data_IF_269976585427
#
_entry.id   IF_269976585427
#
_cell.length_a   1.000
_cell.length_b   1.000
_cell.length_c   1.000
_cell.angle_alpha   90.00
_cell.angle_beta   90.00
_cell.angle_gamma   90.00
#
_symmetry.space_group_name_H-M   'P 1'
#
loop_
_entity.id
_entity.type
_entity.pdbx_description
1 polymer ?
#
# COMPACT_ATOMS: atom_id res chain seq x y z
N UNK A 1 19.81 9.34 11.51
CA UNK A 1 19.05 8.09 10.77
C UNK A 1 19.63 8.43 9.70
N UNK A 2 20.63 7.07 9.09
CA UNK A 2 21.30 7.17 7.82
C UNK A 2 20.51 6.26 6.81
N UNK A 3 19.68 7.12 5.69
CA UNK A 3 18.98 6.57 4.52
C UNK A 3 19.81 6.15 3.74
N UNK A 4 19.86 5.06 3.05
CA UNK A 4 20.47 5.07 1.63
C UNK A 4 18.96 5.23 0.37
N UNK A 5 19.52 6.44 -0.77
CA UNK A 5 18.43 6.43 -1.50
C UNK A 5 19.51 6.74 -2.72
N UNK A 6 18.85 5.23 -3.65
CA UNK A 6 19.51 5.50 -4.71
C UNK A 6 20.87 4.98 -4.78
N UNK A 7 21.29 4.46 -3.85
CA UNK A 7 22.87 3.92 -3.77
C UNK A 7 23.64 5.50 -2.78
N UNK A 8 23.19 6.13 -2.57
CA UNK A 8 23.55 7.85 -2.06
C UNK A 8 23.42 7.78 -0.55
N UNK A 9 24.22 7.79 0.43
CA UNK A 9 23.85 7.75 2.11
C UNK A 9 23.52 9.32 1.98
N UNK A 10 22.75 9.46 2.00
CA UNK A 10 21.80 11.00 2.48
C UNK A 10 21.74 10.92 4.36
N UNK A 11 22.08 11.72 4.90
CA UNK A 11 22.47 12.19 6.58
C UNK A 11 21.83 13.55 7.11
N UNK A 12 20.10 13.00 6.63
CA UNK A 12 19.31 14.56 7.00
C UNK A 12 18.50 13.57 7.70
N UNK A 13 18.02 14.55 8.72
CA UNK A 13 16.25 13.92 9.22
C UNK A 13 15.37 13.79 8.04
N UNK A 14 14.99 12.72 8.54
CA UNK A 14 13.62 11.99 6.98
C UNK A 14 12.47 11.34 8.02
N UNK A 15 11.29 11.67 7.46
CA UNK A 15 10.29 11.27 7.94
C UNK A 15 10.33 10.06 7.65
N UNK A 16 10.04 8.58 8.18
CA UNK A 16 10.96 7.63 8.36
C UNK A 16 9.44 6.27 7.99
N UNK A 17 9.78 6.36 6.15
CA UNK A 17 8.79 5.72 5.50
C UNK A 17 9.15 4.58 4.97
N UNK A 18 8.38 3.61 5.03
CA UNK A 18 8.54 2.31 4.44
C UNK A 18 7.38 1.68 3.90
N UNK A 19 7.55 1.77 2.25
CA UNK A 19 7.06 1.37 1.46
C UNK A 19 7.06 -0.27 1.13
N UNK A 20 5.14 -0.48 1.49
CA UNK A 20 4.90 -2.01 0.81
C UNK A 20 4.13 -1.96 -0.40
N UNK A 21 4.71 -3.09 -0.91
CA UNK A 21 4.14 -3.88 -2.57
C UNK A 21 3.06 -3.88 -2.48
N UNK A 22 1.78 -3.35 -1.95
CA UNK A 22 0.29 -3.86 -2.02
C UNK A 22 -0.41 -2.93 -1.65
N UNK A 23 -0.76 -2.24 -2.93
CA UNK A 23 -1.61 -1.14 -2.89
C UNK A 23 -2.51 -1.22 -4.49
N UNK A 24 -3.76 -0.48 -4.78
CA UNK A 24 -5.06 -1.47 -5.86
C UNK A 24 -4.08 -1.78 -6.96
N UNK A 25 -3.12 -1.14 -7.46
CA UNK A 25 -2.46 -1.39 -8.29
C UNK A 25 -1.58 -2.71 -8.71
N UNK A 26 -1.31 -3.45 -7.50
CA UNK A 26 -0.35 -4.70 -7.35
C UNK A 26 -0.96 -5.98 -8.23
N UNK A 27 -0.31 -6.23 -8.90
CA UNK A 27 -0.64 -7.13 -9.53
C UNK A 27 -0.90 -9.06 -8.82
N UNK A 28 -1.63 -9.58 -9.59
CA UNK A 28 -2.14 -10.59 -8.83
C UNK A 28 -2.04 -11.92 -9.97
N UNK A 29 -1.00 -12.97 -9.23
CA UNK A 29 -0.55 -14.14 -9.74
C UNK A 29 -0.99 -15.31 -8.63
N UNK A 30 -1.14 -16.45 -9.85
CA UNK A 30 -1.54 -17.89 -8.91
C UNK A 30 0.59 -18.47 -9.74
N UNK A 31 1.21 -18.99 -8.91
CA UNK A 31 2.60 -19.58 -8.66
C UNK A 31 2.66 -20.67 -7.98
N UNK A 32 2.56 -22.14 -8.62
CA UNK A 32 2.70 -23.46 -8.43
C UNK A 32 1.84 -23.40 -6.66
N UNK A 33 0.60 -23.27 -6.78
CA UNK A 33 -0.39 -23.42 -5.83
C UNK A 33 -0.54 -22.26 -5.01
N UNK A 34 -0.04 -21.29 -4.90
CA UNK A 34 0.10 -20.15 -4.67
C UNK A 34 -0.38 -18.74 -4.63
N UNK A 35 -1.28 -18.19 -4.13
CA UNK A 35 -1.80 -16.90 -4.62
C UNK A 35 -0.42 -15.70 -4.31
N UNK A 36 -0.49 -14.64 -5.24
CA UNK A 36 0.70 -13.80 -5.29
C UNK A 36 0.24 -12.52 -5.53
N UNK A 37 0.85 -11.20 -4.83
CA UNK A 37 0.71 -10.19 -4.51
C UNK A 37 1.85 -9.30 -5.03
N UNK A 38 1.70 -8.36 -6.37
CA UNK A 38 3.20 -7.72 -6.34
C UNK A 38 4.33 -8.68 -6.66
N UNK A 39 5.46 -8.34 -6.70
CA UNK A 39 5.70 -6.62 -6.23
C UNK A 39 5.59 -6.02 -7.49
N UNK A 40 5.18 -6.23 -8.73
CA UNK A 40 4.66 -5.80 -9.78
C UNK A 40 3.66 -4.92 -9.72
N UNK A 41 3.25 -3.81 -10.12
CA UNK A 41 2.01 -3.17 -10.05
C UNK A 41 1.94 -2.80 -11.42
N UNK A 42 0.64 -2.75 -12.12
CA UNK A 42 -0.12 -2.35 -13.20
C UNK A 42 0.14 -0.45 -13.88
N UNK A 43 0.18 -0.02 -12.31
CA UNK A 43 -0.10 1.72 -12.26
C UNK A 43 -1.22 2.14 -12.36
N UNK A 44 -1.29 3.40 -13.18
CA UNK A 44 -2.20 3.86 -13.66
C UNK A 44 -2.68 3.47 -15.43
N UNK A 45 -1.58 3.25 -16.17
CA UNK A 45 -1.79 3.46 -17.34
C UNK A 45 -1.07 2.18 -17.49
N UNK A 46 -0.85 0.83 -18.53
CA UNK A 46 -1.97 0.50 -18.52
C UNK A 46 -3.33 -0.03 -17.65
N UNK A 47 -3.07 -0.15 -16.24
CA UNK A 47 -3.88 -0.18 -15.00
C UNK A 47 -4.23 -1.63 -14.70
N UNK A 48 -5.21 -1.61 -13.86
CA UNK A 48 -6.28 -2.59 -13.98
C UNK A 48 -6.88 -3.07 -14.90
N UNK A 49 -7.16 -4.35 -15.41
CA UNK A 49 -8.37 -5.19 -16.33
C UNK A 49 -9.41 -4.29 -16.52
N UNK A 50 -9.89 -3.89 -15.13
CA UNK A 50 -11.17 -2.87 -15.12
C UNK A 50 -10.92 -1.30 -15.50
N UNK A 51 -9.70 -1.17 -15.71
CA UNK A 51 -9.81 0.51 -16.59
C UNK A 51 -9.69 0.00 -18.26
N UNK A 52 -10.08 -0.51 -18.68
CA UNK A 52 -9.82 -0.69 -20.27
C UNK A 52 -9.44 -0.43 -20.93
N UNK A 53 -7.94 -0.68 -20.49
CA UNK A 53 -6.26 -0.24 -21.52
C UNK A 53 -5.83 -1.62 -21.32
N UNK A 54 -6.28 -2.43 -21.91
CA UNK A 54 -5.51 -3.86 -21.93
C UNK A 54 -4.32 -3.72 -20.74
N UNK A 55 -4.94 -3.46 -19.18
CA UNK A 55 -4.05 -3.43 -17.96
C UNK A 55 -3.80 -5.10 -17.77
N UNK A 56 -3.43 -5.25 -16.35
CA UNK A 56 -3.03 -6.98 -15.95
C UNK A 56 -4.19 -6.94 -14.54
N UNK A 57 -4.41 -7.86 -14.48
CA UNK A 57 -5.29 -7.89 -12.87
C UNK A 57 -4.74 -7.98 -11.87
N UNK A 58 -5.09 -6.86 -11.30
CA UNK A 58 -4.57 -6.26 -9.84
C UNK A 58 -5.48 -6.29 -8.56
N UNK A 59 -4.77 -5.90 -7.11
CA UNK A 59 -5.89 -5.73 -6.53
C UNK A 59 -7.15 -5.03 -6.37
N UNK A 60 -7.48 -3.91 -7.48
CA UNK A 60 -8.49 -3.03 -8.03
C UNK A 60 -9.52 -4.04 -8.40
N UNK A 61 -8.96 -5.26 -9.32
CA UNK A 61 -9.96 -5.95 -9.88
C UNK A 61 -10.90 -7.22 -8.96
N UNK A 62 -9.86 -7.42 -7.73
CA UNK A 62 -10.34 -8.31 -7.01
C UNK A 62 -11.36 -7.66 -6.23
N UNK A 63 -11.34 -5.92 -5.60
CA UNK A 63 -12.05 -5.43 -5.00
C UNK A 63 -13.37 -4.96 -5.63
N UNK A 64 -13.17 -5.06 -7.24
CA UNK A 64 -14.46 -4.94 -7.44
C UNK A 64 -15.06 -6.09 -8.09
N UNK A 65 -14.67 -7.31 -8.08
CA UNK A 65 -15.53 -8.40 -8.06
C UNK A 65 -15.82 -9.02 -6.56
N UNK A 66 -15.72 -8.64 -5.76
CA UNK A 66 -16.02 -9.02 -4.55
C UNK A 66 -16.99 -7.59 -4.18
N UNK A 67 -16.83 -6.42 -4.69
CA UNK A 67 -18.39 -5.88 -4.93
C UNK A 67 -18.24 -4.61 -3.76
N UNK A 68 -16.53 -4.53 -3.08
CA UNK A 68 -15.97 -3.71 -2.59
C UNK A 68 -16.19 -2.08 -3.36
N UNK A 69 -15.76 -1.60 -4.51
CA UNK A 69 -15.66 -0.82 -5.20
C UNK A 69 -17.30 -1.02 -6.29
N UNK A 70 -18.20 0.13 -5.84
CA UNK A 70 -19.23 0.82 -6.49
C UNK A 70 -19.20 1.44 -7.57
N UNK A 71 -19.56 0.78 -9.11
CA UNK A 71 -18.95 1.48 -10.46
C UNK A 71 -19.62 2.48 -10.54
N UNK A 72 -20.93 3.08 -10.21
CA UNK A 72 -21.43 4.53 -9.70
C UNK A 72 -21.11 5.11 -9.32
N UNK A 73 -20.54 5.00 -8.24
CA UNK A 73 -19.94 6.42 -7.70
C UNK A 73 -18.46 6.57 -8.24
N UNK A 74 -17.70 5.60 -9.14
CA UNK A 74 -16.32 6.07 -9.78
C UNK A 74 -16.48 7.27 -10.80
N UNK A 75 -15.84 7.84 -11.31
CA UNK A 75 -15.84 8.83 -12.64
C UNK A 75 -15.86 8.18 -13.75
N UNK A 76 -16.03 8.27 -14.78
CA UNK A 76 -15.94 7.71 -16.19
C UNK A 76 -15.16 7.91 -16.85
N UNK A 77 -14.00 8.31 -16.01
CA UNK A 77 -12.58 8.44 -16.62
C UNK A 77 -12.03 7.34 -17.29
N UNK A 78 -12.37 5.92 -17.83
CA UNK A 78 -11.53 4.86 -18.27
C UNK A 78 -11.97 4.43 -19.82
N UNK A 79 -11.21 3.62 -20.25
CA UNK A 79 -11.10 3.43 -21.27
C UNK A 79 -10.68 4.20 -22.62
N UNK A 80 -10.44 3.64 -23.80
CA UNK A 80 -9.62 4.30 -25.05
C UNK A 80 -9.76 6.24 -24.56
N UNK A 81 -11.31 6.04 -24.35
CA UNK A 81 -11.52 7.66 -24.84
C UNK A 81 -11.72 8.19 -23.39
N UNK A 82 -11.36 7.61 -22.43
CA UNK A 82 -11.82 8.18 -20.76
C UNK A 82 -13.03 8.78 -20.15
N UNK A 83 -13.67 7.88 -21.05
CA UNK A 83 -15.14 8.28 -20.86
C UNK A 83 -16.27 7.14 -20.13
N UNK A 84 -15.73 5.76 -19.97
CA UNK A 84 -16.64 4.98 -19.70
C UNK A 84 -16.03 4.59 -17.86
N UNK A 85 -17.31 3.82 -17.90
CA UNK A 85 -17.11 3.12 -16.15
C UNK A 85 -16.22 2.06 -16.34
N UNK A 86 -15.79 1.63 -14.95
CA UNK A 86 -15.18 0.73 -14.53
C UNK A 86 -15.67 -0.61 -15.02
N UNK A 87 -14.97 -1.67 -15.95
CA UNK A 87 -15.64 -2.88 -16.37
C UNK A 87 -15.36 -4.06 -15.77
N UNK A 88 -16.27 -4.25 -14.83
CA UNK A 88 -16.66 -5.31 -13.47
C UNK A 88 -16.65 -6.56 -14.23
N UNK A 89 -17.20 -6.99 -15.64
CA UNK A 89 -17.38 -7.64 -16.39
C UNK A 89 -16.23 -8.66 -17.20
N UNK A 90 -15.35 -7.34 -17.55
CA UNK A 90 -13.94 -7.50 -17.65
C UNK A 90 -13.09 -8.38 -16.48
N UNK A 91 -12.91 -7.67 -15.16
CA UNK A 91 -12.55 -7.84 -13.76
C UNK A 91 -13.15 -9.47 -13.47
N UNK A 92 -14.43 -9.94 -13.72
CA UNK A 92 -14.40 -11.36 -13.54
C UNK A 92 -14.28 -12.18 -14.47
N UNK A 93 -14.16 -11.96 -15.77
CA UNK A 93 -13.85 -12.78 -16.65
C UNK A 93 -11.95 -13.10 -16.51
N UNK A 94 -11.80 -12.19 -15.73
CA UNK A 94 -10.36 -12.35 -15.97
C UNK A 94 -9.92 -12.98 -14.68
N UNK A 95 -10.62 -12.76 -13.69
CA UNK A 95 -10.16 -14.04 -12.26
C UNK A 95 -10.95 -15.17 -12.59
N UNK A 96 -11.53 -15.36 -12.98
CA UNK A 96 -12.32 -16.69 -13.48
C UNK A 96 -10.74 -17.61 -14.20
N UNK A 97 -10.52 -16.98 -15.35
CA UNK A 97 -9.60 -17.48 -15.67
C UNK A 97 -8.20 -17.80 -14.78
N UNK A 98 -8.11 -17.45 -13.86
CA UNK A 98 -6.98 -17.75 -12.96
C UNK A 98 -7.41 -18.84 -11.53
N UNK A 99 -9.16 -18.19 -11.35
CA UNK A 99 -9.57 -19.31 -10.64
C UNK A 99 -9.76 -20.71 -11.26
N UNK A 100 -10.14 -20.96 -12.48
CA UNK A 100 -9.64 -22.15 -13.14
C UNK A 100 -8.37 -23.03 -13.41
N UNK A 101 -7.60 -21.43 -13.43
CA UNK A 101 -6.20 -22.86 -13.35
C UNK A 101 -5.94 -22.97 -11.49
N UNK A 102 -6.02 -22.38 -10.68
CA UNK A 102 -5.97 -22.89 -9.58
C UNK A 102 -6.94 -24.23 -8.79
N UNK A 103 -7.73 -24.37 -9.33
CA UNK A 103 -8.93 -25.55 -9.52
C UNK A 103 -8.14 -26.66 -10.18
N UNK A 104 -7.76 -26.43 -11.15
CA UNK A 104 -7.17 -27.57 -11.84
C UNK A 104 -5.50 -27.91 -11.18
N UNK A 105 -5.15 -27.05 -10.88
CA UNK A 105 -3.63 -27.19 -10.38
C UNK A 105 -4.23 -28.47 -8.89
N UNK A 106 -5.10 -27.95 -8.16
CA UNK A 106 -5.64 -28.32 -6.94
C UNK A 106 -6.00 -30.03 -7.09
N UNK A 107 -7.17 -30.19 -8.05
CA UNK A 107 -7.16 -31.72 -8.63
C UNK A 107 -6.38 -32.18 -8.70
N UNK A 108 -5.13 -31.86 -9.55
CA UNK A 108 -4.35 -32.65 -10.00
C UNK A 108 -3.28 -33.31 -9.34
N UNK A 109 -3.22 -32.91 -7.62
CA UNK A 109 -2.00 -32.64 -7.02
C UNK A 109 -2.76 -33.63 -5.81
N UNK A 110 -2.57 -34.79 -5.87
CA UNK A 110 -2.94 -36.13 -5.21
C UNK A 110 -2.68 -35.76 -3.10
N UNK A 111 -1.93 -34.93 -2.69
CA UNK A 111 -1.69 -34.20 -1.31
C UNK A 111 -2.41 -32.81 -1.13
N UNK A 112 -3.37 -32.14 -1.81
CA UNK A 112 -4.27 -31.14 -1.29
C UNK A 112 -5.60 -32.12 -1.58
N UNK A 113 -6.07 -32.22 -0.71
CA UNK A 113 -8.03 -32.20 -0.78
C UNK A 113 -8.41 -30.85 -0.48
N UNK A 114 -8.21 -30.30 -1.46
CA UNK A 114 -9.48 -28.69 -1.02
C UNK A 114 -10.59 -28.72 -2.22
N UNK A 115 -11.78 -28.09 -2.10
CA UNK A 115 -12.83 -27.99 -2.48
C UNK A 115 -12.31 -27.18 -3.73
N UNK A 116 -13.13 -27.01 -4.69
CA UNK A 116 -13.22 -25.85 -6.19
C UNK A 116 -13.28 -24.76 -5.23
N UNK A 117 -12.68 -23.64 -5.91
CA UNK A 117 -12.84 -22.77 -5.35
C UNK A 117 -14.02 -21.77 -6.31
N UNK A 118 -14.78 -20.82 -5.79
CA UNK A 118 -15.68 -19.67 -6.89
C UNK A 118 -14.23 -18.21 -6.86
N UNK A 119 -15.12 -17.63 -7.94
CA UNK A 119 -14.55 -16.16 -8.25
C UNK A 119 -14.22 -15.43 -7.29
N UNK A 120 -15.40 -15.39 -6.42
CA UNK A 120 -15.21 -14.81 -5.07
C UNK A 120 -13.69 -15.19 -4.08
N UNK A 121 -14.14 -16.45 -3.88
CA UNK A 121 -13.60 -16.72 -3.15
C UNK A 121 -11.91 -16.43 -3.49
N UNK A 122 -11.53 -17.02 -4.65
CA UNK A 122 -10.17 -16.50 -5.59
C UNK A 122 -9.73 -15.49 -5.38
N UNK A 123 -10.83 -14.14 -5.64
CA UNK A 123 -10.63 -12.91 -5.22
C UNK A 123 -10.39 -12.47 -4.01
N UNK A 124 -11.22 -13.28 -2.71
CA UNK A 124 -11.07 -12.68 -1.09
C UNK A 124 -9.29 -13.48 -0.88
N UNK A 125 -9.33 -14.46 -1.57
CA UNK A 125 -7.54 -14.85 -1.37
C UNK A 125 -6.60 -13.96 -1.61
N UNK A 126 -6.80 -13.58 -2.91
CA UNK A 126 -5.81 -12.25 -3.28
C UNK A 126 -5.84 -10.94 -2.31
N UNK A 127 -7.15 -11.06 -2.06
CA UNK A 127 -7.22 -9.77 -0.92
C UNK A 127 -6.70 -10.01 0.48
N UNK A 128 -7.03 -11.45 0.75
CA UNK A 128 -5.97 -11.57 2.15
C UNK A 128 -4.46 -11.84 1.77
N UNK A 129 -4.15 -12.19 0.82
CA UNK A 129 -2.73 -11.94 0.85
C UNK A 129 -2.19 -10.74 0.62
N UNK A 130 -2.88 -9.76 -0.11
CA UNK A 130 -2.36 -8.32 0.25
C UNK A 130 -2.54 -8.01 1.50
N UNK A 131 -3.79 -7.98 2.30
CA UNK A 131 -3.80 -7.12 3.82
C UNK A 131 -2.60 -8.09 4.55
N UNK A 132 -2.30 -9.25 4.26
CA UNK A 132 -1.50 -9.84 5.61
C UNK A 132 0.02 -8.83 4.84
N UNK A 133 0.48 -9.12 3.82
CA UNK A 133 1.35 -8.05 3.17
C UNK A 133 1.55 -6.63 3.66
N UNK A 134 0.19 -6.19 3.93
CA UNK A 134 0.85 -4.94 4.79
C UNK A 134 0.72 -4.91 6.21
N UNK A 135 -0.26 -6.06 6.87
CA UNK A 135 0.00 -5.93 8.24
C UNK A 135 1.73 -6.63 8.70
N UNK A 136 2.27 -7.70 8.22
CA UNK A 136 3.93 -7.60 7.96
C UNK A 136 5.01 -6.83 8.51
N UNK A 137 4.52 -5.50 7.26
CA UNK A 137 5.34 -4.31 7.48
C UNK A 137 4.82 -3.49 8.69
N UNK A 138 3.69 -3.21 8.83
CA UNK A 138 3.01 -2.33 10.06
C UNK A 138 3.75 -2.91 11.50
N UNK A 139 3.18 -4.44 11.44
CA UNK A 139 3.99 -5.17 12.38
C UNK A 139 5.46 -4.84 13.00
N UNK A 140 6.29 -5.04 11.77
CA UNK A 140 8.19 -5.16 11.66
C UNK A 140 8.46 -3.73 12.39
N UNK A 141 7.83 -2.67 11.32
CA UNK A 141 7.76 -1.04 11.87
C UNK A 141 7.44 -0.82 13.47
N UNK A 142 6.70 -1.49 13.66
CA UNK A 142 5.59 -0.83 15.38
C UNK A 142 7.07 -1.57 16.70
N UNK A 143 6.79 -3.03 16.28
CA UNK A 143 7.62 -3.78 17.08
C UNK A 143 8.85 -3.71 16.83
N UNK A 144 10.07 -3.42 16.02
CA UNK A 144 11.30 -2.97 16.18
C UNK A 144 11.06 -1.57 16.66
N UNK A 145 10.38 -1.03 16.96
CA UNK A 145 10.42 0.09 18.22
C UNK A 145 10.25 0.35 19.37
N UNK A 146 9.64 -1.53 19.66
CA UNK A 146 9.32 -1.82 20.63
C UNK A 146 7.90 -1.40 21.30
N UNK A 147 6.86 -1.36 20.42
CA UNK A 147 5.31 -1.10 20.62
C UNK A 147 5.05 -2.14 20.05
N UNK A 148 3.59 -2.58 20.74
CA UNK A 148 2.49 -2.80 20.54
C UNK A 148 1.49 -2.33 19.46
N UNK A 149 1.37 -3.06 18.47
CA UNK A 149 -0.11 -2.83 17.34
C UNK A 149 -1.06 -2.57 17.92
N UNK A 150 -1.67 -2.96 18.46
CA UNK A 150 -2.74 -2.80 19.03
C UNK A 150 -3.01 -2.07 19.81
N UNK A 151 -2.06 -1.01 20.37
CA UNK A 151 -2.23 0.14 21.46
C UNK A 151 -2.40 1.29 20.59
N UNK A 152 -2.57 1.20 19.31
CA UNK A 152 -2.29 2.37 17.98
C UNK A 152 -4.16 2.25 17.36
N UNK A 153 -3.96 3.71 16.97
CA UNK A 153 -5.04 3.60 16.03
C UNK A 153 -4.43 4.00 14.65
N UNK A 154 -5.34 2.64 13.56
CA UNK A 154 -4.87 2.81 12.30
C UNK A 154 -5.22 3.86 11.66
N UNK A 155 -4.60 4.79 11.10
CA UNK A 155 -4.49 6.02 10.44
C UNK A 155 -5.07 6.13 9.03
N UNK A 156 -5.86 5.94 8.24
CA UNK A 156 -6.27 5.09 6.75
C UNK A 156 -6.48 6.26 5.88
N UNK A 157 -6.08 6.38 4.96
CA UNK A 157 -6.05 7.18 3.45
C UNK A 157 -5.62 6.64 2.19
N UNK A 158 -5.86 7.12 1.14
CA UNK A 158 -5.41 7.44 -0.17
C UNK A 158 -6.57 6.20 -0.74
N UNK A 159 -7.02 6.37 -1.99
CA UNK A 159 -7.75 6.01 -2.77
C UNK A 159 -8.17 4.39 -2.68
N UNK A 160 -7.10 3.39 -2.06
CA UNK A 160 -7.54 1.91 -1.82
C UNK A 160 -7.76 1.81 -0.48
N UNK A 161 -6.60 3.21 0.50
CA UNK A 161 -6.78 2.30 2.14
C UNK A 161 -8.04 2.11 2.65
N UNK A 162 -8.99 2.76 2.63
CA UNK A 162 -10.41 2.37 3.03
C UNK A 162 -11.08 0.67 3.14
N UNK A 163 -10.99 0.20 1.66
CA UNK A 163 -10.93 -0.91 1.38
C UNK A 163 -10.01 -2.15 2.07
N UNK A 164 -9.20 -1.93 2.99
CA UNK A 164 -8.47 -3.15 3.25
C UNK A 164 -8.22 -2.65 4.78
N UNK A 165 -8.79 -1.16 5.12
CA UNK A 165 -8.50 -0.49 6.79
C UNK A 165 -9.03 -1.63 8.03
N UNK A 166 -10.10 -1.96 7.62
CA UNK A 166 -10.90 -3.31 8.50
C UNK A 166 -10.21 -4.48 8.85
N UNK A 167 -10.13 -5.33 7.59
CA UNK A 167 -9.24 -6.55 7.74
C UNK A 167 -8.07 -6.12 8.34
N UNK A 168 -7.06 -4.91 8.10
CA UNK A 168 -5.51 -4.85 8.45
C UNK A 168 -5.38 -4.45 10.10
N UNK A 169 -6.63 -3.80 10.45
CA UNK A 169 -7.00 -3.34 11.69
C UNK A 169 -7.24 -4.41 13.24
N UNK A 170 -8.09 -5.48 11.82
CA UNK A 170 -8.27 -6.90 12.62
C UNK A 170 -7.39 -7.61 13.33
N UNK A 171 -6.52 -7.97 11.89
CA UNK A 171 -5.43 -8.78 12.02
C UNK A 171 -4.27 -8.05 12.91
N UNK A 172 -3.68 -6.76 13.13
CA UNK A 172 -2.98 -6.35 14.06
C UNK A 172 -3.48 -6.25 15.11
N UNK A 173 -4.78 -6.28 15.97
CA UNK A 173 -5.39 -6.23 17.03
C UNK A 173 -5.87 -5.15 17.23
N UNK A 174 -5.86 -3.82 16.31
CA UNK A 174 -5.96 -2.40 16.54
C UNK A 174 -7.79 -2.28 16.67
N UNK A 175 -8.20 -1.38 17.68
CA UNK A 175 -9.58 -1.86 17.75
C UNK A 175 -10.10 0.10 17.17
N UNK A 176 -9.36 0.74 16.90
CA UNK A 176 -10.05 1.95 16.17
C UNK A 176 -8.82 2.46 14.63
N UNK A 177 -9.93 2.53 13.77
CA UNK A 177 -9.49 3.49 12.39
C UNK A 177 -9.78 4.87 12.65
N UNK A 178 -9.11 5.05 11.65
CA UNK A 178 -9.47 7.02 11.78
C UNK A 178 -9.26 7.34 10.55
N UNK A 179 -10.61 7.28 9.77
CA UNK A 179 -10.56 8.09 8.54
C UNK A 179 -10.68 9.16 8.49
N UNK A 180 -9.78 9.92 7.62
CA UNK A 180 -9.87 11.59 7.58
C UNK A 180 -10.85 11.78 6.66
N UNK A 181 -11.44 12.72 6.47
CA UNK A 181 -12.62 13.33 5.46
C UNK A 181 -11.53 13.50 4.33
N UNK A 182 -10.52 14.32 4.05
CA UNK A 182 -9.70 14.31 2.93
C UNK A 182 -8.93 13.23 2.70
N UNK A 183 -9.02 11.79 3.05
CA UNK A 183 -8.13 10.59 2.99
C UNK A 183 -7.77 10.18 1.64
N UNK A 184 -9.05 10.68 1.03
CA UNK A 184 -8.32 10.84 -0.95
C UNK A 184 -7.59 11.39 -1.59
N UNK A 185 -7.06 12.06 -0.68
CA UNK A 185 -6.28 13.62 -0.99
C UNK A 185 -5.13 14.17 0.23
N UNK A 186 -5.05 13.26 1.16
CA UNK A 186 -4.76 13.97 2.27
C UNK A 186 -3.35 14.55 1.97
N UNK A 187 -2.53 13.67 1.23
CA UNK A 187 -0.74 14.44 0.65
C UNK A 187 -1.27 15.43 0.05
N UNK A 188 -2.21 16.12 -0.47
CA UNK A 188 -2.17 17.15 -1.06
C UNK A 188 -2.60 18.31 -0.12
N UNK A 189 -3.58 17.84 1.10
CA UNK A 189 -3.85 18.83 2.14
C UNK A 189 -2.98 18.78 3.28
N UNK A 190 -1.92 17.70 3.33
CA UNK A 190 -1.07 18.43 4.24
C UNK A 190 0.38 19.19 3.33
N UNK A 191 0.48 18.57 2.50
CA UNK A 191 1.59 20.01 1.52
C UNK A 191 1.11 20.89 2.08
N UNK A 192 -0.32 21.26 1.62
CA UNK A 192 -1.19 22.39 2.24
C UNK A 192 -1.08 23.49 2.88
N UNK A 193 -1.30 22.48 4.26
CA UNK A 193 -0.95 23.57 6.11
C UNK A 193 0.38 23.13 6.13
N UNK A 194 1.63 22.67 5.36
CA UNK A 194 2.84 22.49 5.97
C UNK A 194 3.56 24.15 5.88
N UNK A 195 4.23 24.14 7.29
CA UNK A 195 4.89 25.57 7.19
C UNK A 195 6.18 25.53 6.10
N UNK A 196 6.86 26.43 5.49
CA UNK A 196 8.24 26.80 4.83
C UNK A 196 9.14 26.24 5.99
N UNK A 197 10.23 25.16 6.06
CA UNK A 197 10.99 25.44 7.60
C UNK A 197 12.25 25.49 6.56
N UNK A 198 13.30 25.86 6.95
CA UNK A 198 14.57 25.83 6.20
C UNK A 198 15.60 25.51 7.64
N UNK A 199 16.06 24.32 6.94
CA UNK A 199 17.10 23.73 7.83
C UNK A 199 18.76 24.04 7.51
N UNK A 200 19.26 24.42 8.06
CA UNK A 200 20.81 24.37 7.85
C UNK A 200 21.59 23.12 8.39
N UNK A 201 22.27 22.59 8.18
CA UNK A 201 23.37 21.68 9.19
C UNK A 201 24.67 21.95 8.38
N UNK A 202 25.69 21.84 10.00
CA UNK A 202 27.08 21.85 9.56
C UNK A 202 27.60 20.45 10.29
N UNK A 203 28.98 19.76 9.80
CA UNK A 203 29.48 18.88 10.92
C UNK A 203 30.67 19.78 11.44
N UNK A 204 30.38 19.17 12.82
CA UNK A 204 31.39 19.79 13.81
C UNK A 204 31.75 18.48 14.43
N UNK A 205 33.49 18.43 14.44
CA UNK A 205 34.69 17.56 15.63
C UNK A 205 35.22 17.92 16.26
N UNK A 206 34.57 18.23 17.47
CA UNK A 206 35.12 19.24 18.90
C UNK A 206 34.79 18.13 20.03
N UNK A 207 35.39 18.25 20.92
CA UNK A 207 36.01 18.19 22.38
C UNK A 207 34.75 19.03 22.82
N UNK A 208 33.92 19.23 23.53
CA UNK A 208 32.99 19.36 24.21
C UNK A 208 33.26 20.20 25.39
N UNK A 209 32.92 21.75 25.51
CA UNK A 209 34.34 22.59 26.79
C UNK A 209 33.28 23.61 27.04
N UNK A 210 33.38 24.07 27.81
CA UNK A 210 32.53 25.39 28.28
C UNK A 210 32.99 27.04 27.54
N UNK A 211 34.28 26.89 27.13
CA UNK A 211 34.77 27.86 26.14
C UNK A 211 34.23 27.53 24.85
N UNK A 212 34.09 26.64 24.17
CA UNK A 212 33.64 26.13 22.80
C UNK A 212 32.24 25.80 22.57
N UNK A 213 31.04 26.20 23.95
CA UNK A 213 29.76 26.23 24.08
C UNK A 213 29.06 27.91 23.55
N UNK A 214 29.93 28.82 23.69
CA UNK A 214 29.83 30.01 22.87
C UNK A 214 30.30 30.19 22.03
N UNK A 215 31.15 29.59 21.42
CA UNK A 215 31.10 29.42 19.77
C UNK A 215 30.27 29.11 18.72
N UNK A 216 29.65 27.48 19.49
CA UNK A 216 28.72 27.04 18.62
C UNK A 216 27.42 27.98 18.33
N UNK A 217 27.03 28.87 19.84
CA UNK A 217 25.78 29.35 19.84
C UNK A 217 25.66 30.68 19.01
N UNK A 218 27.07 31.15 18.83
CA UNK A 218 27.38 32.54 18.40
C UNK A 218 27.26 32.28 16.54
N UNK A 219 27.42 30.52 15.98
CA UNK A 219 27.10 30.22 14.37
C UNK A 219 26.29 30.00 14.15
N UNK A 220 25.22 29.63 14.99
CA UNK A 220 23.54 29.58 14.68
C UNK A 220 21.99 30.73 14.97
N UNK A 221 22.96 31.96 15.78
CA UNK A 221 22.21 32.93 15.77
C UNK A 221 22.28 33.82 14.26
N UNK A 222 22.68 33.67 13.57
CA UNK A 222 22.11 34.31 12.45
C UNK A 222 21.45 32.99 11.42
N UNK A 223 20.48 33.76 11.49
CA UNK A 223 19.05 32.65 10.13
C UNK A 223 17.66 33.52 10.67
#
# INVERSE_FOLDING_TARGET
METTTAGITIQAPQLDIHTVAAGGGSRLFFRSGLFVVGPESAGASPGPISYRKNGFLAVTDANLVLGRIIPEFFPHIFGKNEDQPLDRQAAVEAMQKVTDEANDFYRNHANVSRPEMTVAETALGFIDVANETMCRAIRSITQSKGHDTSQHVLACFGGAGGQHACAIAKSLGIESVFVHRYSGVLSAYGLALANVVHEAQEPAAKVFSKGEKRKFLHKFQCS
#
